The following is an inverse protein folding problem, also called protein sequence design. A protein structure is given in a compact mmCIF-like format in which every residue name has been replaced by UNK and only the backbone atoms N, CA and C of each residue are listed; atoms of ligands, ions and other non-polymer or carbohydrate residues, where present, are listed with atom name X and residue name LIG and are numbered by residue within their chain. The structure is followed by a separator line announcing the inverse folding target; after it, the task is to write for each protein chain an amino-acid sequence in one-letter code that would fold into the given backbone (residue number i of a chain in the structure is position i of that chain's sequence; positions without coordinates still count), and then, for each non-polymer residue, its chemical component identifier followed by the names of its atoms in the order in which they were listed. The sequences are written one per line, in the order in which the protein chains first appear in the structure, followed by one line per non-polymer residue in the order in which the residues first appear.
data_IF_468408522907
#
_entry.id   IF_468408522907
#
_cell.length_a   1.000
_cell.length_b   1.000
_cell.length_c   1.000
_cell.angle_alpha   90.00
_cell.angle_beta   90.00
_cell.angle_gamma   90.00
#
_symmetry.space_group_name_H-M   'P 1'
#
loop_
_entity.id
_entity.type
_entity.pdbx_description
1 polymer ?
#
# COMPACT_ATOMS: atom_id res chain seq x y z
N UNK A 1 -45.81 -8.95 8.71
CA UNK A 1 -44.07 -9.34 9.42
C UNK A 1 -43.40 -9.29 8.66
N UNK A 2 -42.52 -8.03 8.42
CA UNK A 2 -41.47 -8.32 7.45
C UNK A 2 -40.18 -8.00 8.75
N UNK A 3 -39.14 -9.06 8.55
CA UNK A 3 -38.07 -8.62 9.30
C UNK A 3 -37.20 -7.63 9.05
N UNK A 4 -36.68 -6.89 10.17
CA UNK A 4 -35.30 -5.73 9.68
C UNK A 4 -34.33 -6.75 10.14
N UNK A 5 -33.36 -7.18 9.23
CA UNK A 5 -32.05 -7.48 9.43
C UNK A 5 -31.17 -7.53 8.82
N UNK A 6 -30.34 -6.91 7.68
CA UNK A 6 -29.37 -7.45 7.00
C UNK A 6 -28.05 -6.53 7.43
N UNK A 7 -28.06 -5.98 8.86
CA UNK A 7 -26.31 -4.98 9.02
C UNK A 7 -25.68 -5.67 8.72
N UNK A 8 -25.23 -5.65 7.15
CA UNK A 8 -24.14 -6.32 6.60
C UNK A 8 -22.99 -5.31 7.91
N UNK A 9 -22.25 -6.12 8.77
CA UNK A 9 -21.01 -6.20 9.13
C UNK A 9 -19.91 -5.14 7.72
N UNK A 10 -19.90 -4.46 7.96
CA UNK A 10 -18.47 -3.77 7.06
C UNK A 10 -17.36 -3.84 8.26
N UNK A 11 -17.08 -5.29 7.57
CA UNK A 11 -15.47 -5.50 8.47
C UNK A 11 -14.63 -4.31 7.90
N UNK A 12 -14.51 -3.46 9.17
CA UNK A 12 -13.88 -2.09 9.30
C UNK A 12 -12.29 -2.47 8.20
N UNK A 13 -12.21 -2.58 7.13
CA UNK A 13 -10.71 -3.66 6.10
C UNK A 13 -9.65 -1.86 6.34
N UNK A 14 -9.10 -2.35 7.56
CA UNK A 14 -7.70 -1.21 8.18
C UNK A 14 -7.28 -0.88 7.22
N UNK A 15 -7.01 0.20 6.61
CA UNK A 15 -5.80 0.51 5.86
C UNK A 15 -4.19 0.34 6.28
N UNK A 16 -3.26 0.36 5.29
CA UNK A 16 -2.08 -0.48 5.84
C UNK A 16 -1.09 -0.05 5.13
N UNK A 17 0.05 -0.41 5.24
CA UNK A 17 1.41 0.49 4.77
C UNK A 17 2.25 -0.88 3.86
N UNK A 18 2.90 -0.30 3.21
CA UNK A 18 3.69 -1.27 2.20
C UNK A 18 4.90 -0.19 1.36
N UNK A 19 5.86 -0.77 0.92
CA UNK A 19 7.12 -0.36 0.26
C UNK A 19 6.16 0.55 -0.93
N UNK A 20 6.89 2.22 -1.27
CA UNK A 20 6.36 2.98 -2.04
C UNK A 20 6.95 2.18 -3.37
N UNK A 21 7.89 2.08 -3.79
CA UNK A 21 8.63 1.43 -4.51
C UNK A 21 9.53 0.14 -4.72
N UNK A 22 9.51 -0.61 -5.60
CA UNK A 22 10.58 -1.33 -5.58
C UNK A 22 11.90 -1.02 -5.64
N UNK A 23 12.82 -1.22 -4.31
CA UNK A 23 14.41 -0.76 -4.64
C UNK A 23 15.44 -1.73 -3.65
N UNK A 24 16.40 -1.73 -3.81
CA UNK A 24 17.38 -2.33 -3.04
C UNK A 24 18.26 -2.02 -2.59
N UNK A 25 19.26 -2.04 -1.49
CA UNK A 25 20.30 -1.37 -0.87
C UNK A 25 21.61 -2.41 -0.03
N UNK A 26 22.55 -2.25 -0.21
CA UNK A 26 23.42 -3.20 0.01
C UNK A 26 24.62 -2.89 1.10
N UNK A 27 25.47 -3.45 1.70
CA UNK A 27 26.56 -3.28 2.72
C UNK A 27 27.43 -4.60 3.01
N UNK A 28 28.27 -4.19 3.26
CA UNK A 28 29.70 -5.47 3.61
C UNK A 28 30.04 -5.59 5.09
N UNK A 29 29.78 -6.57 5.31
CA UNK A 29 29.92 -7.11 6.79
C UNK A 29 30.88 -8.28 7.10
N UNK A 30 31.83 -7.97 7.79
CA UNK A 30 33.13 -8.71 7.62
C UNK A 30 33.33 -9.45 6.19
N UNK A 31 33.59 -8.56 5.30
CA UNK A 31 33.95 -9.34 3.63
C UNK A 31 32.51 -10.21 3.06
N UNK A 32 31.49 -10.33 3.73
CA UNK A 32 30.40 -11.04 3.28
C UNK A 32 29.39 -9.48 2.66
N UNK A 33 28.75 -9.77 1.38
CA UNK A 33 28.16 -8.82 1.06
C UNK A 33 26.63 -9.15 1.36
N UNK A 34 25.68 -8.42 1.58
CA UNK A 34 24.57 -8.19 1.64
C UNK A 34 23.73 -7.33 1.10
N UNK A 35 22.76 -8.02 0.61
CA UNK A 35 21.84 -6.87 -0.67
C UNK A 35 20.85 -7.17 -0.48
N UNK A 36 19.43 -6.10 0.25
CA UNK A 36 18.58 -6.20 0.68
C UNK A 36 17.51 -5.85 -0.39
N UNK A 37 16.66 -6.78 -1.09
CA UNK A 37 15.90 -6.56 -2.19
C UNK A 37 14.35 -6.10 -1.62
N UNK A 38 13.82 -5.30 -2.16
CA UNK A 38 12.25 -5.04 -1.47
C UNK A 38 11.17 -4.48 -2.61
N UNK A 39 10.25 -5.32 -2.93
CA UNK A 39 8.87 -4.83 -3.82
C UNK A 39 7.35 -4.75 -3.01
N UNK A 40 6.69 -3.87 -3.30
CA UNK A 40 5.46 -4.08 -3.23
C UNK A 40 4.82 -5.21 -3.80
N UNK A 41 3.69 -6.19 -3.56
CA UNK A 41 3.67 -7.62 -4.10
C UNK A 41 2.49 -7.57 -3.41
N UNK A 42 0.91 -7.72 -4.19
CA UNK A 42 -0.19 -8.02 -4.15
C UNK A 42 -0.77 -9.30 -4.11
N UNK A 43 -0.08 -10.55 -4.08
CA UNK A 43 -0.15 -11.80 -4.42
C UNK A 43 1.22 -12.54 -4.18
N UNK A 44 0.97 -13.72 -3.63
CA UNK A 44 1.73 -15.05 -3.43
C UNK A 44 2.45 -14.51 -4.62
N UNK A 45 1.40 -14.98 -5.32
CA UNK A 45 2.72 -15.33 -6.75
C UNK A 45 3.47 -14.55 -7.50
N UNK A 46 3.08 -12.92 -7.16
CA UNK A 46 3.84 -11.86 -7.32
C UNK A 46 5.20 -11.81 -6.16
N UNK A 47 4.97 -12.49 -5.29
CA UNK A 47 5.90 -12.58 -4.35
C UNK A 47 7.32 -13.59 -4.95
N UNK A 48 6.73 -14.85 -5.13
CA UNK A 48 7.79 -15.67 -5.94
C UNK A 48 8.06 -15.43 -7.49
N UNK A 49 7.41 -14.62 -8.18
CA UNK A 49 8.06 -14.33 -9.32
C UNK A 49 9.43 -13.22 -8.97
N UNK A 50 8.70 -12.15 -7.90
CA UNK A 50 10.33 -11.74 -7.54
C UNK A 50 11.49 -12.62 -6.85
N UNK A 51 11.02 -13.34 -5.88
CA UNK A 51 11.98 -14.46 -5.87
C UNK A 51 12.81 -14.71 -6.73
N UNK A 52 12.41 -15.20 -7.97
CA UNK A 52 12.78 -15.88 -8.96
C UNK A 52 13.66 -15.17 -9.67
N UNK A 53 13.11 -13.78 -10.16
CA UNK A 53 14.02 -12.86 -10.79
C UNK A 53 15.38 -12.34 -9.62
N UNK A 54 15.12 -12.19 -8.69
CA UNK A 54 16.68 -11.78 -7.38
C UNK A 54 16.85 -13.29 -7.92
N UNK A 55 17.13 -14.27 -7.44
CA UNK A 55 17.67 -15.50 -7.66
C UNK A 55 18.66 -15.70 -8.70
N UNK A 56 17.85 -15.33 -10.29
CA UNK A 56 18.16 -15.62 -11.58
C UNK A 56 19.58 -14.52 -11.66
N UNK A 57 19.34 -13.22 -10.79
CA UNK A 57 20.30 -12.05 -10.85
C UNK A 57 21.34 -12.46 -10.06
N UNK A 58 21.06 -13.06 -9.22
CA UNK A 58 22.00 -13.53 -8.39
C UNK A 58 22.77 -15.13 -8.11
N UNK A 59 22.90 -15.76 -8.84
CA UNK A 59 22.85 -17.04 -9.10
C UNK A 59 24.41 -17.20 -8.50
N UNK A 60 25.12 -16.62 -8.42
CA UNK A 60 26.78 -16.84 -7.61
C UNK A 60 26.52 -16.65 -5.96
N UNK A 61 25.42 -15.90 -5.74
CA UNK A 61 25.37 -15.66 -3.99
C UNK A 61 25.38 -16.87 -3.32
N UNK A 62 25.29 -17.18 -2.05
CA UNK A 62 25.23 -18.50 -1.17
C UNK A 62 24.23 -18.37 -0.65
N UNK A 63 23.58 -17.29 -0.01
CA UNK A 63 21.96 -17.63 0.27
C UNK A 63 21.06 -16.20 -0.53
N UNK A 64 19.90 -16.69 -0.46
CA UNK A 64 18.69 -15.28 -1.08
C UNK A 64 17.60 -15.85 -0.06
N UNK A 65 17.50 -15.57 1.39
CA UNK A 65 16.55 -15.46 2.70
C UNK A 65 15.82 -14.79 2.11
N UNK A 66 14.69 -15.14 2.58
CA UNK A 66 13.35 -13.86 2.44
C UNK A 66 12.26 -13.85 3.00
N UNK A 67 11.29 -13.24 3.12
CA UNK A 67 9.91 -13.27 3.82
C UNK A 67 9.01 -12.42 2.92
N UNK A 68 8.15 -12.35 2.78
CA UNK A 68 7.06 -11.70 2.32
C UNK A 68 5.49 -11.96 3.53
N UNK A 69 4.85 -10.80 3.20
CA UNK A 69 3.19 -10.57 4.32
C UNK A 69 2.54 -9.60 3.13
N UNK A 70 1.27 -10.71 3.01
CA UNK A 70 0.12 -10.47 2.28
C UNK A 70 -0.95 -10.09 3.36
N UNK A 71 -1.82 -8.79 2.80
CA UNK A 71 -3.11 -8.72 3.50
C UNK A 71 -4.33 -9.77 3.54
N UNK A 72 -4.07 -10.21 2.20
CA UNK A 72 -4.86 -11.28 1.31
C UNK A 72 -4.81 -12.73 2.41
N UNK A 73 -5.94 -13.23 2.77
CA UNK A 73 -5.69 -14.43 4.15
C UNK A 73 -4.33 -14.27 5.27
N UNK A 74 -4.28 -12.98 5.37
CA UNK A 74 -3.42 -13.10 6.66
C UNK A 74 -1.88 -13.69 6.16
N UNK A 75 -1.51 -13.79 4.73
CA UNK A 75 -0.12 -14.71 5.35
C UNK A 75 1.05 -14.38 4.91
N UNK A 76 2.06 -14.84 5.74
CA UNK A 76 3.13 -14.81 6.47
C UNK A 76 4.39 -15.92 6.37
N UNK A 77 5.43 -15.64 5.13
CA UNK A 77 6.28 -16.62 4.72
C UNK A 77 7.39 -16.18 5.07
N UNK A 78 8.31 -17.34 4.76
CA UNK A 78 9.64 -16.97 5.05
C UNK A 78 10.67 -18.19 5.15
N UNK A 79 11.93 -17.75 4.58
CA UNK A 79 12.71 -19.02 4.41
C UNK A 79 14.28 -18.55 4.55
N UNK A 80 15.05 -19.15 5.02
CA UNK A 80 16.75 -18.82 5.57
C UNK A 80 17.26 -19.23 4.64
N UNK A 81 16.75 -20.39 3.69
CA UNK A 81 17.62 -20.37 2.41
C UNK A 81 18.84 -21.23 2.40
N UNK A 82 18.86 -22.12 3.33
CA UNK A 82 20.20 -22.50 3.83
C UNK A 82 21.13 -22.06 5.11
N UNK A 83 20.95 -20.64 5.20
CA UNK A 83 21.39 -20.10 6.74
C UNK A 83 21.39 -20.52 7.75
N UNK A 84 21.78 -20.79 8.64
CA UNK A 84 21.41 -21.21 10.32
C UNK A 84 20.07 -21.02 10.33
N UNK A 85 19.39 -21.93 11.03
CA UNK A 85 17.69 -22.19 11.56
C UNK A 85 17.35 -20.93 12.50
N UNK A 86 16.72 -19.99 11.61
CA UNK A 86 15.98 -18.66 12.42
C UNK A 86 16.99 -17.64 12.39
N UNK A 87 18.14 -17.66 11.45
CA UNK A 87 19.11 -16.49 11.86
C UNK A 87 18.88 -15.04 10.56
N UNK A 88 17.75 -15.62 9.94
CA UNK A 88 18.08 -14.35 8.28
C UNK A 88 16.17 -14.81 8.32
N UNK A 89 15.55 -15.43 7.33
CA UNK A 89 14.27 -15.35 7.09
C UNK A 89 12.94 -14.94 7.73
N UNK A 90 13.15 -15.20 9.31
CA UNK A 90 12.49 -14.96 10.79
C UNK A 90 12.59 -13.63 10.67
N UNK A 91 13.93 -13.32 10.83
CA UNK A 91 14.84 -11.73 11.21
C UNK A 91 14.33 -10.81 10.14
N UNK A 92 14.36 -10.87 8.66
CA UNK A 92 13.45 -10.40 8.18
C UNK A 92 11.88 -10.20 8.16
N UNK A 93 11.56 -11.73 8.30
CA UNK A 93 10.05 -11.34 8.77
C UNK A 93 9.53 -10.22 9.91
N UNK A 94 10.70 -10.22 11.00
CA UNK A 94 10.55 -9.26 11.94
C UNK A 94 11.16 -8.03 12.01
N UNK A 95 11.66 -7.41 11.01
CA UNK A 95 11.51 -6.24 10.34
C UNK A 95 10.88 -5.46 9.92
N UNK A 96 10.10 -6.55 9.08
CA UNK A 96 8.86 -5.95 8.05
C UNK A 96 7.65 -5.69 8.65
N UNK A 97 7.63 -6.62 9.91
CA UNK A 97 6.37 -6.44 10.60
C UNK A 97 6.68 -5.32 11.94
N UNK A 98 7.90 -4.91 12.33
CA UNK A 98 8.07 -3.69 12.88
C UNK A 98 7.64 -2.51 12.58
N UNK A 99 7.87 -2.24 11.22
CA UNK A 99 7.63 -1.31 10.28
C UNK A 99 6.06 -1.25 9.70
N UNK A 100 5.38 -2.32 10.42
CA UNK A 100 4.23 -2.54 10.21
C UNK A 100 3.68 -2.94 9.11
N UNK A 101 4.90 -2.85 7.56
CA UNK A 101 4.78 -3.65 6.48
C UNK A 101 3.07 -4.69 6.03
N UNK A 102 2.79 -4.68 4.55
CA UNK A 102 1.78 -5.40 4.33
C UNK A 102 2.05 -5.26 2.77
N UNK A 103 1.84 -6.44 2.04
CA UNK A 103 2.13 -6.20 0.36
C UNK A 103 3.19 -6.24 0.41
N UNK A 104 4.01 -6.93 0.89
CA UNK A 104 5.68 -6.45 0.86
C UNK A 104 6.11 -7.90 0.75
N UNK A 105 7.60 -8.31 -0.02
CA UNK A 105 8.40 -9.24 -0.10
C UNK A 105 9.99 -8.71 -0.31
N UNK A 106 10.73 -8.70 0.40
CA UNK A 106 11.77 -8.83 1.01
C UNK A 106 12.80 -10.38 1.03
N UNK A 107 14.13 -9.56 0.02
CA UNK A 107 14.80 -10.82 0.04
C UNK A 107 16.21 -10.26 -0.08
N UNK A 108 17.14 -10.85 1.15
CA UNK A 108 18.39 -10.76 1.55
C UNK A 108 19.26 -12.07 0.94
N UNK A 109 20.02 -10.86 -0.18
CA UNK A 109 20.99 -11.83 -1.02
C UNK A 109 22.33 -11.67 0.24
N UNK A 110 23.36 -12.88 0.30
CA UNK A 110 24.45 -13.05 0.67
C UNK A 110 25.17 -13.64 -0.11
N UNK A 111 26.69 -13.00 0.06
CA UNK A 111 27.79 -13.27 -1.02
C UNK A 111 29.11 -13.15 0.30
N UNK A 112 28.99 -14.89 0.64
CA UNK A 112 30.21 -15.07 1.95
C UNK A 112 31.50 -14.79 1.28
N UNK A 113 32.28 -13.70 2.32
CA UNK A 113 33.39 -13.07 2.30
C UNK A 113 33.92 -14.13 2.92
N UNK A 114 34.23 -15.24 3.58
CA UNK A 114 35.32 -16.23 4.15
C UNK A 114 35.29 -16.34 5.10
N UNK A 115 34.99 -15.30 6.04
CA UNK A 115 34.71 -14.95 7.56
C UNK A 115 33.22 -15.01 8.40
N UNK A 116 33.42 -16.38 9.38
CA UNK A 116 31.72 -16.49 9.64
C UNK A 116 31.66 -15.38 10.68
N UNK A 117 30.27 -15.49 10.52
CA UNK A 117 29.99 -14.16 11.70
C UNK A 117 29.01 -14.70 12.59
N UNK A 118 28.90 -15.54 12.55
CA UNK A 118 28.59 -16.18 13.72
C UNK A 118 26.93 -16.01 14.09
N UNK A 119 26.38 -16.56 14.39
CA UNK A 119 24.61 -16.76 14.57
C UNK A 119 23.88 -15.29 14.80
N UNK A 120 25.05 -14.80 15.98
CA UNK A 120 23.98 -13.33 16.53
C UNK A 120 24.93 -12.33 15.47
N UNK A 121 25.69 -12.95 14.63
CA UNK A 121 26.60 -11.70 13.88
C UNK A 121 25.23 -11.63 12.46
N UNK A 122 25.15 -13.01 12.18
CA UNK A 122 23.83 -13.35 10.65
C UNK A 122 22.47 -12.57 11.27
N UNK A 123 21.51 -12.76 12.41
CA UNK A 123 20.42 -12.15 12.92
C UNK A 123 21.16 -10.24 12.79
N UNK A 124 21.72 -9.83 13.19
CA UNK A 124 21.99 -8.24 12.63
C UNK A 124 22.15 -7.77 11.35
N UNK A 125 22.82 -8.89 10.65
CA UNK A 125 23.31 -8.72 9.60
C UNK A 125 21.86 -8.64 8.55
N UNK A 126 21.27 -9.32 8.55
CA UNK A 126 19.80 -9.68 8.06
C UNK A 126 18.95 -8.79 8.07
N UNK A 127 18.60 -8.03 9.43
CA UNK A 127 17.75 -7.15 10.10
C UNK A 127 18.17 -6.01 9.59
N UNK A 128 19.68 -5.52 9.57
CA UNK A 128 20.06 -4.41 9.17
C UNK A 128 19.80 -4.22 7.62
N UNK A 129 20.33 -5.68 6.59
CA UNK A 129 19.96 -5.54 5.22
C UNK A 129 18.22 -4.73 4.63
N UNK A 130 17.05 -6.10 6.01
CA UNK A 130 15.82 -5.65 5.20
C UNK A 130 15.29 -4.13 5.84
N UNK A 131 16.13 -3.73 6.57
CA UNK A 131 15.97 -2.23 7.21
C UNK A 131 15.96 -1.10 6.48
N UNK A 132 17.73 -1.36 5.74
CA UNK A 132 18.26 -0.62 4.88
C UNK A 132 17.39 -0.71 3.42
N UNK A 133 16.40 -1.91 3.28
CA UNK A 133 16.06 -2.03 2.17
C UNK A 133 14.57 -1.11 2.07
N UNK A 134 13.94 -0.95 3.47
CA UNK A 134 12.48 -0.40 3.34
C UNK A 134 12.73 0.98 3.22
N UNK A 135 13.52 1.82 4.25
CA UNK A 135 14.32 2.66 4.00
C UNK A 135 14.18 3.52 2.90
N UNK A 136 15.48 2.85 2.03
CA UNK A 136 15.27 3.26 0.40
C UNK A 136 13.96 3.08 -0.43
N UNK A 137 13.41 2.13 -0.05
CA UNK A 137 11.88 1.86 -0.91
C UNK A 137 10.95 3.19 -0.46
N UNK A 138 11.33 3.76 0.86
CA UNK A 138 10.25 4.19 1.82
C UNK A 138 9.01 3.57 1.85
N UNK A 139 8.11 4.31 2.58
CA UNK A 139 6.87 3.82 3.17
C UNK A 139 5.30 4.39 2.44
N UNK A 140 4.36 3.76 2.27
CA UNK A 140 3.61 4.81 1.88
C UNK A 140 1.83 3.99 2.63
N UNK A 141 1.10 4.80 2.67
CA UNK A 141 -0.25 3.76 3.27
C UNK A 141 -1.15 3.94 2.53
N UNK A 142 -1.83 2.82 1.98
CA UNK A 142 -2.71 2.39 1.14
C UNK A 142 -4.32 2.56 2.53
N UNK A 143 -5.11 3.61 1.35
CA UNK A 143 -6.05 3.92 2.62
C UNK A 143 -7.37 3.47 1.79
N UNK A 144 -8.59 2.71 2.38
CA UNK A 144 -9.75 2.53 2.05
C UNK A 144 -10.38 3.37 0.84
N UNK A 145 -10.95 3.46 -0.31
CA UNK A 145 -11.18 4.71 -1.07
C UNK A 145 -12.71 3.86 -1.40
N UNK A 146 -13.64 4.70 -1.97
CA UNK A 146 -14.43 4.71 -3.06
C UNK A 146 -14.46 5.22 -4.16
N UNK A 147 -14.35 4.31 -5.41
CA UNK A 147 -14.28 4.89 -6.59
C UNK A 147 -15.26 5.19 -7.05
N UNK A 148 -15.67 6.55 -7.64
CA UNK A 148 -16.81 6.81 -8.18
C UNK A 148 -16.31 7.40 -9.91
N UNK A 149 -17.32 7.64 -10.54
CA UNK A 149 -17.58 8.49 -11.92
C UNK A 149 -18.43 9.70 -11.88
N UNK A 150 -18.00 10.64 -11.61
CA UNK A 150 -19.34 11.79 -11.58
C UNK A 150 -19.25 12.20 -13.18
N UNK A 151 -20.22 12.47 -13.64
CA UNK A 151 -20.39 12.84 -14.77
C UNK A 151 -21.59 14.47 -14.49
N UNK A 152 -20.66 15.53 -16.01
CA UNK A 152 -21.35 16.70 -15.34
C UNK A 152 -21.18 17.71 -16.54
N UNK A 153 -21.88 18.86 -16.87
CA UNK A 153 -21.86 19.37 -18.17
C UNK A 153 -21.18 20.36 -17.91
N UNK A 154 -20.49 21.27 -18.90
CA UNK A 154 -19.54 21.83 -19.19
C UNK A 154 -18.93 22.63 -17.90
N UNK A 155 -20.41 23.69 -17.78
CA UNK A 155 -20.54 24.94 -17.21
C UNK A 155 -20.30 24.79 -15.69
N UNK A 156 -20.41 23.53 -15.44
CA UNK A 156 -20.22 23.31 -13.79
C UNK A 156 -19.09 22.61 -14.08
N UNK A 157 -18.40 22.08 -14.47
CA UNK A 157 -16.72 21.77 -14.39
C UNK A 157 -16.08 22.43 -14.29
N UNK A 158 -16.33 24.25 -13.85
CA UNK A 158 -14.73 24.82 -13.56
C UNK A 158 -15.12 25.32 -11.92
N UNK A 159 -16.55 24.84 -11.43
CA UNK A 159 -16.71 25.12 -10.08
C UNK A 159 -16.56 23.43 -9.54
N UNK A 160 -16.80 22.80 -10.31
CA UNK A 160 -16.04 21.21 -9.35
C UNK A 160 -14.78 21.07 -9.67
N UNK A 161 -13.90 21.29 -10.73
CA UNK A 161 -12.53 21.71 -10.40
C UNK A 161 -11.78 22.53 -9.81
N UNK A 162 -12.02 23.28 -9.08
CA UNK A 162 -11.84 24.25 -7.87
C UNK A 162 -11.98 23.54 -6.55
N UNK A 163 -12.47 22.52 -6.69
CA UNK A 163 -12.67 21.02 -4.76
C UNK A 163 -11.34 20.59 -5.37
N UNK A 164 -11.32 20.02 -6.78
CA UNK A 164 -10.14 18.64 -6.80
C UNK A 164 -8.96 19.13 -7.16
N UNK A 165 -8.95 21.06 -7.35
CA UNK A 165 -7.49 21.56 -7.17
C UNK A 165 -6.93 21.49 -5.43
N UNK A 166 -7.24 20.80 -4.63
CA UNK A 166 -7.34 20.44 -3.26
C UNK A 166 -6.76 18.73 -2.91
N UNK A 167 -5.71 18.48 -2.27
CA UNK A 167 -5.25 17.45 -1.90
C UNK A 167 -6.72 16.63 -0.48
N UNK A 168 -7.10 17.61 0.13
CA UNK A 168 -8.46 17.09 0.91
C UNK A 168 -9.49 18.14 0.64
N UNK A 169 -10.46 17.74 1.20
CA UNK A 169 -11.79 18.93 1.42
C UNK A 169 -12.11 18.33 2.82
N UNK A 170 -12.64 19.74 2.95
CA UNK A 170 -13.42 19.89 4.68
C UNK A 170 -14.38 20.09 3.94
N UNK A 171 -15.49 19.39 5.13
CA UNK A 171 -16.82 19.07 5.10
C UNK A 171 -17.26 19.90 6.63
N UNK A 172 -17.94 20.64 6.00
CA UNK A 172 -18.44 21.24 7.56
C UNK A 172 -19.57 20.16 8.44
N UNK A 173 -19.47 19.37 9.20
CA UNK A 173 -20.13 18.67 9.79
C UNK A 173 -20.66 19.69 11.16
N UNK A 174 -21.93 19.88 10.85
CA UNK A 174 -23.15 20.74 11.17
C UNK A 174 -23.28 19.98 12.80
N UNK A 175 -23.02 18.56 13.37
CA UNK A 175 -23.26 18.18 14.59
C UNK A 175 -21.93 17.62 16.09
N UNK A 176 -20.76 17.81 15.55
CA UNK A 176 -19.65 16.91 16.24
C UNK A 176 -18.53 17.72 16.12
N UNK A 177 -18.44 19.25 15.94
CA UNK A 177 -17.45 19.54 15.80
C UNK A 177 -15.66 19.19 15.64
N UNK A 178 -15.89 18.00 14.87
CA UNK A 178 -14.70 17.60 14.33
C UNK A 178 -14.39 17.07 13.20
N UNK A 179 -13.25 18.40 12.80
CA UNK A 179 -12.30 18.40 11.39
C UNK A 179 -12.64 17.69 10.52
N UNK A 180 -13.16 17.12 9.67
CA UNK A 180 -13.21 15.90 8.65
C UNK A 180 -12.61 16.47 7.48
N UNK A 181 -11.46 15.97 7.51
CA UNK A 181 -11.07 15.86 6.24
C UNK A 181 -10.59 14.73 5.33
N UNK A 182 -11.61 14.73 4.31
CA UNK A 182 -11.45 13.67 3.44
C UNK A 182 -10.35 13.91 2.16
N UNK A 183 -9.76 12.42 2.11
CA UNK A 183 -8.74 12.94 1.01
C UNK A 183 -9.58 12.58 -0.67
N UNK A 184 -9.14 13.38 -1.71
CA UNK A 184 -9.89 12.93 -3.04
C UNK A 184 -9.00 13.10 -3.90
N UNK A 185 -9.13 12.53 -4.65
CA UNK A 185 -7.84 12.02 -5.98
C UNK A 185 -8.51 11.93 -7.26
N UNK A 186 -8.49 12.85 -8.24
CA UNK A 186 -8.95 12.43 -9.73
C UNK A 186 -8.23 12.00 -10.80
N UNK A 187 -8.40 10.87 -10.67
CA UNK A 187 -7.16 9.40 -11.91
C UNK A 187 -7.31 10.00 -13.20
N UNK A 188 -8.54 10.34 -13.69
CA UNK A 188 -8.74 10.02 -14.89
C UNK A 188 -9.89 11.78 -14.97
N UNK A 189 -9.44 12.30 -16.16
CA UNK A 189 -10.77 13.08 -16.60
C UNK A 189 -10.57 12.90 -18.60
N UNK A 190 -11.85 12.83 -18.77
CA UNK A 190 -12.64 12.48 -20.04
C UNK A 190 -13.54 13.87 -20.50
N UNK A 191 -13.28 14.23 -21.52
CA UNK A 191 -14.28 14.88 -22.09
C UNK A 191 -14.63 14.96 -23.59
N UNK A 192 -15.71 14.60 -23.16
CA UNK A 192 -16.85 14.19 -24.51
C UNK A 192 -17.82 15.15 -24.58
N UNK A 193 -19.08 14.62 -24.56
CA UNK A 193 -20.38 15.28 -24.93
C UNK A 193 -20.48 16.14 -23.63
N UNK A 194 -20.31 15.24 -22.45
CA UNK A 194 -20.17 15.76 -21.29
C UNK A 194 -18.94 15.10 -20.68
N UNK A 195 -18.49 15.99 -19.10
CA UNK A 195 -17.49 15.94 -18.73
C UNK A 195 -17.25 14.80 -17.61
N UNK A 196 -16.85 13.65 -17.75
CA UNK A 196 -16.69 12.68 -17.31
C UNK A 196 -15.14 12.35 -15.85
N UNK A 197 -15.32 12.44 -14.60
CA UNK A 197 -14.49 12.39 -14.03
C UNK A 197 -14.41 11.17 -13.10
N UNK A 198 -13.57 10.45 -13.40
CA UNK A 198 -13.18 9.09 -12.38
C UNK A 198 -12.42 9.24 -10.91
N UNK A 199 -12.87 9.70 -9.27
CA UNK A 199 -12.45 10.04 -8.50
C UNK A 199 -12.75 8.84 -7.46
N UNK A 200 -11.47 9.02 -6.55
CA UNK A 200 -11.08 8.42 -5.21
C UNK A 200 -11.47 9.17 -4.12
N UNK A 201 -12.14 8.78 -3.33
CA UNK A 201 -12.48 9.74 -1.96
C UNK A 201 -12.36 8.28 -0.80
N UNK A 202 -11.74 8.95 -0.08
CA UNK A 202 -11.25 7.99 1.24
C UNK A 202 -12.58 7.47 1.86
N UNK A 203 -12.63 6.61 2.01
CA UNK A 203 -13.81 5.77 2.73
C UNK A 203 -13.72 5.85 4.42
N UNK A 204 -14.01 7.12 4.97
CA UNK A 204 -14.14 7.50 6.34
C UNK A 204 -15.27 7.36 6.82
N UNK A 205 -16.04 6.50 7.69
CA UNK A 205 -17.68 7.42 8.24
C UNK A 205 -18.53 8.09 7.28
N UNK A 206 -19.06 7.40 6.01
CA UNK A 206 -20.05 8.47 5.20
C UNK A 206 -19.21 9.13 4.69
N UNK A 207 -17.69 9.61 4.60
CA UNK A 207 -17.43 10.46 3.95
C UNK A 207 -17.90 10.58 2.25
N UNK A 208 -17.71 9.16 1.77
CA UNK A 208 -18.35 9.44 0.21
C UNK A 208 -19.40 9.89 0.19
N UNK A 209 -20.70 9.88 1.06
CA UNK A 209 -21.97 10.00 0.89
C UNK A 209 -22.27 11.40 1.18
N UNK A 210 -21.50 11.72 1.94
CA UNK A 210 -21.48 13.41 2.15
C UNK A 210 -20.73 14.30 1.11
N UNK A 211 -19.98 13.50 0.39
CA UNK A 211 -19.30 14.38 -0.34
C UNK A 211 -20.11 14.66 -1.80
N UNK A 212 -20.98 12.91 -1.99
CA UNK A 212 -22.10 13.61 -3.04
C UNK A 212 -23.25 14.24 -2.99
N UNK A 213 -23.54 14.51 -1.84
CA UNK A 213 -24.53 15.28 -1.04
C UNK A 213 -23.70 16.91 -1.46
N UNK A 214 -22.64 17.29 -0.91
CA UNK A 214 -22.30 18.12 -1.21
C UNK A 214 -21.87 18.91 -2.73
N UNK A 215 -21.74 17.95 -3.64
CA UNK A 215 -21.48 17.91 -4.78
C UNK A 215 -22.47 18.35 -5.57
N UNK A 216 -23.81 17.44 -5.08
CA UNK A 216 -25.40 18.02 -5.44
C UNK A 216 -25.68 19.03 -5.20
N UNK A 217 -25.46 19.79 -3.70
CA UNK A 217 -25.49 20.91 -3.66
C UNK A 217 -25.25 21.88 -4.54
N UNK A 218 -23.91 21.36 -4.77
CA UNK A 218 -22.96 22.58 -5.35
C UNK A 218 -23.87 23.05 -6.91
N UNK A 219 -23.64 21.89 -7.35
CA UNK A 219 -24.38 21.58 -8.73
C UNK A 219 -26.00 21.69 -8.63
N UNK A 220 -25.88 21.85 -7.47
CA UNK A 220 -28.32 21.84 -7.64
C UNK A 220 -28.77 21.02 -8.45
N UNK A 221 -28.34 19.73 -8.26
CA UNK A 221 -28.71 18.71 -8.53
C UNK A 221 -28.52 17.74 -9.91
N UNK A 222 -27.58 19.12 -10.62
CA UNK A 222 -27.27 18.91 -12.03
C UNK A 222 -25.78 17.61 -12.24
N UNK A 223 -25.48 17.10 -11.23
CA UNK A 223 -24.43 16.47 -11.23
C UNK A 223 -24.99 14.22 -11.33
N UNK A 224 -24.33 13.48 -11.69
CA UNK A 224 -24.49 12.39 -11.20
C UNK A 224 -23.48 11.91 -11.31
N UNK A 225 -23.37 10.90 -10.23
CA UNK A 225 -22.44 10.42 -9.42
C UNK A 225 -22.94 9.09 -9.54
N UNK A 226 -22.14 8.28 -9.93
CA UNK A 226 -22.15 6.27 -10.20
C UNK A 226 -20.80 5.97 -9.59
N UNK A 227 -20.97 4.92 -8.08
CA UNK A 227 -20.20 4.28 -7.50
C UNK A 227 -19.75 2.68 -8.64
N UNK A 228 -18.88 2.84 -8.84
CA UNK A 228 -17.64 1.99 -9.20
C UNK A 228 -17.23 0.59 -8.44
N UNK A 229 -16.52 1.29 -7.18
CA UNK A 229 -16.17 -0.08 -6.41
C UNK A 229 -15.10 0.63 -5.11
N UNK A 230 -14.98 -0.48 -4.02
CA UNK A 230 -14.12 0.13 -2.86
C UNK A 230 -12.87 -0.57 -3.38
N UNK A 231 -11.88 0.24 -2.99
CA UNK A 231 -10.23 -0.84 -3.02
C UNK A 231 -9.42 0.26 -2.55
N UNK A 232 -8.15 0.20 -2.22
CA UNK A 232 -7.45 0.81 -1.90
C UNK A 232 -6.50 1.82 -2.67
N UNK A 233 -6.11 2.90 -1.96
CA UNK A 233 -5.59 4.26 -2.83
C UNK A 233 -4.35 4.36 -2.30
N UNK A 234 -3.70 4.97 -2.88
CA UNK A 234 -2.46 5.88 -2.23
C UNK A 234 -2.78 7.52 -2.43
N UNK A 235 -3.17 8.08 -1.47
CA UNK A 235 -3.48 9.50 -1.99
C UNK A 235 -2.61 10.71 -1.85
N UNK A 236 -1.21 9.89 -1.53
CA UNK A 236 0.32 10.52 -1.66
C UNK A 236 1.06 10.98 -0.35
#
# INVERSE_FOLDING_TARGET
LCSPEKSKNIKIMNNYKTPKIRANASFTERKSEFIGHICPVSSEKEALDFLAEIRAENRKATHNCYAYILKENNISRYSDDGEPSGTAGVVILDALQKEGLTNVMCVVTRYFGGILLGAGGLVRAYSKAASIAVSQAGIKTMLLARKVLITLDYPLYGKVEKIFSREYIHFPVKKTGTDTRVFLSVVKRDFGKEVKLTVFIEERETAADKFTDYLNDLCNGAVVVNFIQNEFFDFG
#
